data_IF_197517847127
#
_entry.id   IF_197517847127
#
_cell.length_a   1.000
_cell.length_b   1.000
_cell.length_c   1.000
_cell.angle_alpha   90.00
_cell.angle_beta   90.00
_cell.angle_gamma   90.00
#
_symmetry.space_group_name_H-M   'P 1'
#
loop_
_entity.id
_entity.type
_entity.pdbx_description
1 polymer ?
#
# COMPACT_ATOMS: atom_id res chain seq x y z
N UNK A 1 6.41 -2.32 -19.52
CA UNK A 1 5.77 -3.68 -18.91
C UNK A 1 4.92 -2.94 -17.36
N UNK A 2 3.97 -2.77 -17.30
CA UNK A 2 2.81 -2.95 -16.34
C UNK A 2 2.60 -3.78 -15.58
N UNK A 3 3.05 -3.71 -14.96
CA UNK A 3 2.83 -4.98 -13.42
C UNK A 3 1.57 -4.48 -12.57
N UNK A 4 0.53 -5.30 -11.95
CA UNK A 4 0.39 -5.11 -10.37
C UNK A 4 0.24 -5.80 -9.68
N UNK A 5 0.25 -5.64 -8.85
CA UNK A 5 0.13 -6.42 -7.05
C UNK A 5 -1.25 -6.27 -6.57
N UNK A 6 -1.87 -7.77 -6.02
CA UNK A 6 -3.17 -7.64 -5.52
C UNK A 6 -2.85 -8.61 -4.52
N UNK A 7 -3.86 -7.99 -3.42
CA UNK A 7 -4.49 -8.90 -2.20
C UNK A 7 -5.62 -9.40 -2.33
N UNK A 8 -5.61 -10.83 -1.76
CA UNK A 8 -6.58 -11.46 -2.38
C UNK A 8 -7.03 -12.46 -0.65
N UNK A 9 -8.37 -12.09 -0.60
CA UNK A 9 -8.62 -12.52 0.83
C UNK A 9 -8.87 -13.98 0.80
N UNK A 10 -8.47 -14.67 1.77
CA UNK A 10 -8.37 -15.99 2.19
C UNK A 10 -8.75 -17.05 1.33
N UNK A 11 -7.49 -17.92 1.78
CA UNK A 11 -7.72 -19.33 0.72
C UNK A 11 -7.36 -20.24 2.07
N UNK A 12 -8.29 -21.15 2.53
CA UNK A 12 -8.11 -22.37 3.57
C UNK A 12 -7.24 -23.09 2.92
N UNK A 13 -6.25 -23.63 3.73
CA UNK A 13 -4.53 -24.26 3.27
C UNK A 13 -4.54 -25.62 3.60
N UNK A 14 -4.35 -26.80 3.12
CA UNK A 14 -4.62 -28.24 3.64
C UNK A 14 -4.75 -28.94 4.92
N UNK A 15 -4.06 -27.81 5.83
CA UNK A 15 -3.81 -28.30 7.27
C UNK A 15 -4.73 -27.88 8.07
N UNK A 16 -5.88 -26.65 7.56
CA UNK A 16 -6.83 -25.99 8.38
C UNK A 16 -6.35 -24.32 8.85
N UNK A 17 -5.23 -24.08 8.67
CA UNK A 17 -4.57 -23.00 8.72
C UNK A 17 -5.72 -21.62 7.69
N UNK A 18 -6.05 -21.05 7.95
CA UNK A 18 -6.34 -19.47 7.27
C UNK A 18 -5.39 -18.12 6.95
N UNK A 19 -5.07 -18.03 5.81
CA UNK A 19 -3.97 -17.16 5.23
C UNK A 19 -5.76 -16.13 5.05
N UNK A 20 -5.31 -14.75 5.90
CA UNK A 20 -6.42 -13.93 5.31
C UNK A 20 -6.32 -13.30 4.24
N UNK A 21 -4.76 -12.66 3.72
CA UNK A 21 -4.88 -12.31 2.48
C UNK A 21 -3.38 -12.99 1.93
N UNK A 22 -3.08 -13.00 0.57
CA UNK A 22 -1.64 -13.14 -0.13
C UNK A 22 -1.96 -12.60 -1.28
N UNK A 23 0.01 -11.78 -1.98
CA UNK A 23 -0.35 -11.33 -2.96
C UNK A 23 -0.01 -11.81 -4.58
N UNK A 24 -0.85 -11.26 -5.07
CA UNK A 24 -0.80 -11.74 -6.25
C UNK A 24 -0.37 -10.82 -7.65
N UNK A 25 0.44 -11.35 -8.58
CA UNK A 25 0.97 -10.50 -9.94
C UNK A 25 0.00 -10.95 -11.06
N UNK A 26 0.16 -10.05 -12.14
CA UNK A 26 -0.12 -9.55 -13.32
C UNK A 26 0.17 -8.86 -13.75
N UNK A 27 0.39 -8.80 -15.18
CA UNK A 27 0.87 -7.69 -16.30
C UNK A 27 0.12 -7.84 -17.33
N UNK A 28 0.35 -6.75 -17.75
CA UNK A 28 -0.41 -6.06 -18.92
C UNK A 28 0.65 -5.63 -19.92
N UNK A 29 0.59 -5.90 -21.68
CA UNK A 29 1.72 -5.41 -22.40
C UNK A 29 0.86 -4.48 -23.62
N UNK A 30 -0.42 -4.06 -22.95
CA UNK A 30 -1.32 -3.36 -24.10
C UNK A 30 -2.35 -2.69 -22.96
N UNK A 31 -1.62 -1.69 -21.90
CA UNK A 31 -2.08 -0.31 -21.43
C UNK A 31 -3.20 -0.56 -20.82
N UNK A 32 -3.60 -2.33 -20.14
CA UNK A 32 -4.23 -2.74 -19.10
C UNK A 32 -5.56 -3.37 -19.80
N UNK A 33 -5.50 -3.64 -21.21
CA UNK A 33 -6.98 -4.20 -21.82
C UNK A 33 -6.92 -5.33 -21.46
N UNK A 34 -5.43 -6.51 -22.14
CA UNK A 34 -5.53 -7.54 -21.64
C UNK A 34 -4.80 -7.61 -20.58
N UNK A 35 -4.76 -8.82 -19.73
CA UNK A 35 -3.78 -9.11 -18.18
C UNK A 35 -3.58 -10.72 -18.45
N UNK A 36 -2.10 -11.05 -17.90
CA UNK A 36 -1.45 -12.42 -17.77
C UNK A 36 -2.91 -13.08 -16.74
N UNK A 37 -2.69 -14.14 -16.53
CA UNK A 37 -3.43 -15.17 -15.97
C UNK A 37 -2.75 -14.73 -13.94
N UNK A 38 -3.52 -14.56 -13.38
CA UNK A 38 -3.04 -14.09 -11.95
C UNK A 38 -2.29 -15.54 -10.87
N UNK A 39 -1.19 -14.73 -10.90
CA UNK A 39 -0.24 -15.79 -10.46
C UNK A 39 -0.20 -15.46 -8.78
N UNK A 40 -0.02 -16.24 -7.36
CA UNK A 40 0.06 -16.24 -6.51
C UNK A 40 1.86 -15.74 -6.07
N UNK A 41 2.79 -15.05 -5.80
CA UNK A 41 4.01 -14.44 -5.77
C UNK A 41 4.61 -14.66 -4.48
N UNK A 42 3.87 -13.85 -3.18
CA UNK A 42 4.15 -13.34 -1.95
C UNK A 42 3.19 -14.19 -1.17
N UNK A 43 3.32 -15.13 0.05
CA UNK A 43 2.78 -15.45 0.51
C UNK A 43 2.92 -15.16 2.30
N UNK A 44 2.60 -15.48 3.40
CA UNK A 44 2.55 -15.24 4.83
C UNK A 44 3.98 -16.84 5.08
N UNK A 45 4.43 -16.69 5.88
CA UNK A 45 5.49 -17.24 6.22
C UNK A 45 5.19 -18.63 7.34
N UNK A 46 4.49 -19.22 6.92
CA UNK A 46 4.11 -20.29 8.04
C UNK A 46 5.28 -20.24 9.60
N UNK A 47 4.52 -20.06 11.02
CA UNK A 47 4.96 -20.57 12.10
C UNK A 47 6.29 -18.52 11.81
N UNK A 48 6.02 -17.53 11.56
CA UNK A 48 6.38 -16.06 11.08
C UNK A 48 5.32 -14.91 11.56
N UNK A 49 6.17 -14.02 12.06
CA UNK A 49 4.96 -12.70 12.85
C UNK A 49 4.21 -12.56 11.62
N UNK A 50 4.41 -13.12 10.23
CA UNK A 50 3.71 -12.44 9.49
C UNK A 50 2.95 -13.52 8.90
N UNK A 51 2.50 -14.50 9.93
CA UNK A 51 1.88 -15.96 9.56
C UNK A 51 0.37 -15.99 8.76
N UNK A 52 -0.50 -14.57 9.14
CA UNK A 52 -1.86 -15.33 8.86
C UNK A 52 -1.97 -13.98 7.55
N UNK A 53 -1.09 -13.41 7.00
CA UNK A 53 -1.42 -11.96 5.52
C UNK A 53 -0.62 -11.41 5.42
N UNK A 54 -0.71 -11.77 3.72
CA UNK A 54 0.44 -10.34 3.15
C UNK A 54 -0.63 -9.66 2.43
N UNK A 55 -1.13 -8.99 3.25
CA UNK A 55 -2.44 -8.00 2.46
C UNK A 55 -1.77 -6.12 1.67
N UNK A 56 -2.70 -5.37 1.61
CA UNK A 56 -2.20 -3.86 1.17
C UNK A 56 -0.64 -3.69 0.28
N UNK A 57 -0.56 -5.04 -0.46
CA UNK A 57 1.01 -4.53 -1.25
C UNK A 57 0.97 -3.81 -2.23
N UNK A 58 2.06 -2.63 -1.52
CA UNK A 58 2.72 -1.39 -2.31
C UNK A 58 4.25 -1.77 -2.77
N UNK A 59 4.66 -1.71 -4.50
CA UNK A 59 5.58 -2.23 -4.94
C UNK A 59 6.39 -0.68 -4.95
N UNK A 60 7.75 -1.09 -5.41
CA UNK A 60 8.41 -0.03 -6.20
C UNK A 60 10.07 -1.02 -6.36
N UNK A 61 11.22 -0.24 -7.21
CA UNK A 61 11.82 -1.11 -8.08
C UNK A 61 12.93 -0.43 -7.90
N UNK A 62 14.36 -0.54 -7.13
CA UNK A 62 15.51 0.08 -7.27
C UNK A 62 16.62 -0.52 -6.79
N UNK A 63 17.74 -0.43 -7.22
CA UNK A 63 19.04 -1.19 -6.59
C UNK A 63 18.94 -2.39 -7.30
N UNK A 64 18.28 -2.54 -8.38
CA UNK A 64 18.19 -4.09 -9.55
C UNK A 64 17.02 -4.80 -8.40
N UNK A 65 15.89 -4.93 -7.54
CA UNK A 65 15.47 -5.55 -6.68
C UNK A 65 13.81 -4.70 -6.52
N UNK A 66 12.77 -5.46 -6.88
CA UNK A 66 11.71 -5.35 -6.63
C UNK A 66 11.45 -5.35 -5.00
N UNK A 67 10.81 -4.28 -3.78
CA UNK A 67 10.51 -4.23 -3.13
C UNK A 67 8.66 -4.24 -2.61
N UNK A 68 8.22 -4.92 -1.95
CA UNK A 68 7.41 -4.99 -1.84
C UNK A 68 6.57 -4.53 -0.22
N UNK A 69 6.35 -3.62 0.30
CA UNK A 69 5.96 -3.39 1.35
C UNK A 69 4.62 -4.05 1.72
N UNK A 70 4.15 -4.66 2.66
CA UNK A 70 2.80 -5.06 3.19
C UNK A 70 2.15 -5.15 4.30
N UNK A 71 1.45 -5.35 4.69
CA UNK A 71 0.50 -5.42 5.77
C UNK A 71 0.53 -6.76 6.27
N UNK A 72 0.66 -7.29 7.32
CA UNK A 72 0.30 -9.00 8.13
C UNK A 72 0.19 -8.42 9.70
N UNK A 73 -0.59 -9.50 10.35
CA UNK A 73 -0.73 -9.37 11.76
C UNK A 73 -0.20 -11.03 12.48
N UNK A 74 -0.09 -10.81 13.54
CA UNK A 74 0.46 -12.24 14.60
C UNK A 74 -1.14 -12.62 15.34
N UNK A 75 -2.21 -11.94 14.76
CA UNK A 75 -3.46 -12.04 15.92
C UNK A 75 -4.67 -12.57 14.46
N UNK A 76 -5.15 -13.11 14.88
CA UNK A 76 -6.79 -13.94 14.26
C UNK A 76 -7.76 -12.38 14.20
N UNK A 77 -7.61 -11.68 14.85
CA UNK A 77 -8.29 -10.71 14.68
C UNK A 77 -8.34 -9.18 13.67
N UNK A 78 -7.77 -9.88 12.58
CA UNK A 78 -7.18 -8.44 12.03
C UNK A 78 -7.02 -7.03 12.60
N UNK A 79 -6.51 -7.30 13.70
CA UNK A 79 -6.23 -5.94 14.29
C UNK A 79 -4.42 -6.35 14.74
N UNK A 80 -3.76 -5.20 15.17
CA UNK A 80 -2.32 -5.37 15.70
C UNK A 80 -1.32 -5.37 14.59
N UNK A 81 -2.12 -4.65 13.51
CA UNK A 81 -0.95 -4.77 12.44
C UNK A 81 0.43 -4.39 12.37
N UNK A 82 1.36 -5.14 11.20
CA UNK A 82 2.87 -4.65 11.45
C UNK A 82 2.78 -4.01 10.02
N UNK A 83 4.06 -3.44 9.39
CA UNK A 83 4.38 -3.31 8.05
C UNK A 83 5.56 -4.04 8.02
N UNK A 84 5.58 -4.91 7.00
CA UNK A 84 6.59 -5.93 6.69
C UNK A 84 6.68 -5.59 5.21
N UNK A 85 8.47 -5.88 4.96
CA UNK A 85 9.00 -5.94 3.26
C UNK A 85 9.34 -6.78 3.12
N UNK A 86 8.94 -6.85 1.44
CA UNK A 86 10.02 -8.32 1.24
C UNK A 86 11.23 -7.95 0.12
N UNK A 87 12.03 -8.11 -0.69
CA UNK A 87 12.40 -7.88 -1.78
C UNK A 87 12.70 -9.12 -2.87
N UNK A 88 12.91 -8.94 -4.48
CA UNK A 88 12.90 -9.98 -5.10
C UNK A 88 13.85 -9.14 -6.39
N UNK A 89 14.71 -10.11 -7.06
CA UNK A 89 14.98 -9.40 -8.67
C UNK A 89 13.71 -9.51 -9.88
N UNK A 90 12.65 -9.89 -9.49
CA UNK A 90 11.64 -10.61 -10.14
C UNK A 90 10.59 -10.26 -9.58
N UNK A 91 9.72 -9.48 -10.14
CA UNK A 91 7.94 -9.73 -9.84
C UNK A 91 7.53 -10.79 -9.58
N UNK A 92 7.76 -12.07 -10.12
CA UNK A 92 7.61 -13.59 -9.41
C UNK A 92 7.74 -13.87 -8.60
N UNK A 93 9.07 -13.24 -7.69
CA UNK A 93 10.07 -14.15 -6.70
C UNK A 93 10.79 -14.77 -7.26
N UNK A 94 11.99 -15.53 -6.72
CA UNK A 94 11.61 -15.85 -5.64
C UNK A 94 11.77 -14.43 -4.69
N UNK A 95 10.88 -14.39 -3.58
CA UNK A 95 11.31 -13.28 -2.83
C UNK A 95 11.92 -13.51 -1.32
N UNK A 96 12.60 -12.58 -0.82
CA UNK A 96 13.13 -12.32 0.57
C UNK A 96 12.65 -11.75 1.11
N UNK A 97 12.21 -11.71 2.32
CA UNK A 97 11.59 -10.85 3.61
C UNK A 97 12.29 -10.62 4.21
N UNK A 98 12.17 -9.37 4.90
CA UNK A 98 13.27 -8.80 6.16
C UNK A 98 12.94 -9.48 7.26
N UNK A 99 14.30 -9.61 7.91
CA UNK A 99 14.03 -10.78 9.01
C UNK A 99 14.63 -9.74 10.86
N UNK A 100 14.54 -8.17 10.09
CA UNK A 100 15.24 -7.64 11.33
C UNK A 100 16.78 -7.04 11.25
N UNK A 101 17.28 -8.08 10.73
CA UNK A 101 19.26 -8.00 10.33
C UNK A 101 19.47 -7.95 8.89
N UNK A 102 18.74 -8.37 7.79
CA UNK A 102 18.94 -8.66 6.68
C UNK A 102 17.58 -9.29 5.70
N UNK A 103 18.35 -9.97 4.96
CA UNK A 103 17.27 -10.59 4.10
C UNK A 103 17.18 -12.18 3.74
N UNK A 104 16.10 -12.52 3.95
CA UNK A 104 15.78 -14.00 4.29
C UNK A 104 14.77 -14.62 3.49
N UNK A 105 14.63 -16.06 3.30
CA UNK A 105 13.91 -16.79 2.66
C UNK A 105 13.50 -18.06 3.83
N UNK A 106 13.95 -17.94 5.00
CA UNK A 106 13.53 -18.31 6.02
C UNK A 106 12.49 -18.33 6.92
N UNK A 107 12.29 -18.43 8.03
CA UNK A 107 10.79 -18.26 8.58
C UNK A 107 11.13 -17.00 10.13
N UNK A 108 12.04 -16.99 9.74
CA UNK A 108 12.65 -15.91 10.71
C UNK A 108 12.28 -13.77 10.46
N UNK A 109 11.15 -14.01 9.63
CA UNK A 109 10.48 -12.98 9.15
C UNK A 109 9.92 -11.97 10.45
N UNK A 110 10.42 -10.86 10.63
CA UNK A 110 10.39 -9.79 11.27
C UNK A 110 9.75 -8.07 10.71
N UNK A 111 8.80 -7.54 11.38
CA UNK A 111 8.45 -6.25 11.18
C UNK A 111 9.56 -5.36 10.72
N UNK A 112 9.06 -5.17 9.90
CA UNK A 112 9.62 -3.55 9.77
C UNK A 112 9.80 -2.25 10.38
N UNK A 113 8.12 -2.25 10.43
CA UNK A 113 7.58 -0.97 11.54
C UNK A 113 6.87 -2.01 12.17
N UNK A 114 6.98 -2.09 13.82
CA UNK A 114 6.11 -2.77 14.61
C UNK A 114 5.72 -1.62 15.58
N UNK A 115 3.75 -2.15 15.38
CA UNK A 115 3.34 -1.42 16.31
C UNK A 115 3.08 -2.49 17.80
N UNK A 116 3.37 -1.42 18.67
CA UNK A 116 3.61 -1.84 20.06
C UNK A 116 2.37 -1.25 20.96
N UNK A 117 1.29 -0.48 20.79
CA UNK A 117 0.62 0.01 21.13
C UNK A 117 -0.96 -0.73 21.18
N UNK A 118 -2.17 -0.04 21.55
CA UNK A 118 -3.22 -1.09 21.97
C UNK A 118 -3.55 -2.36 20.84
N UNK A 119 -3.24 -3.65 21.37
CA UNK A 119 -3.48 -4.45 19.98
C UNK A 119 -4.93 -4.68 19.83
N UNK A 120 -5.85 -4.16 20.28
CA UNK A 120 -7.19 -4.03 19.91
C UNK A 120 -7.65 -3.01 18.68
N UNK A 121 -6.70 -2.31 18.02
CA UNK A 121 -6.42 -1.41 17.18
C UNK A 121 -5.97 -1.51 15.84
N UNK A 122 -6.59 -1.24 14.62
CA UNK A 122 -5.74 -1.41 13.21
C UNK A 122 -4.34 -1.48 13.66
N UNK A 123 -3.41 -0.47 14.41
CA UNK A 123 -1.87 -0.84 14.36
C UNK A 123 -1.47 0.04 13.39
N UNK A 124 -0.41 -0.84 12.15
CA UNK A 124 0.39 -0.13 11.37
C UNK A 124 0.34 -1.02 10.43
N UNK A 125 0.22 -0.35 9.09
CA UNK A 125 -0.03 -1.05 7.61
C UNK A 125 -0.42 -0.14 6.42
N UNK A 126 -0.82 -1.01 5.32
CA UNK A 126 -1.29 -0.10 4.12
C UNK A 126 -0.40 0.87 3.68
N UNK A 127 0.95 0.26 3.18
CA UNK A 127 2.08 0.86 2.57
C UNK A 127 1.96 1.96 1.40
N UNK A 128 3.03 2.55 1.14
CA UNK A 128 2.87 3.22 -0.25
C UNK A 128 4.47 3.38 -0.12
N UNK A 129 4.82 3.74 -1.83
CA UNK A 129 6.41 3.89 -1.75
C UNK A 129 7.04 4.77 -2.99
N UNK A 130 7.93 5.58 -2.38
CA UNK A 130 8.29 6.56 -3.68
C UNK A 130 9.69 6.72 -3.22
N UNK A 131 10.49 6.31 -4.42
CA UNK A 131 11.92 6.95 -4.60
C UNK A 131 12.40 8.07 -4.77
N UNK A 132 12.84 8.97 -4.22
CA UNK A 132 12.86 10.23 -4.53
C UNK A 132 14.13 10.56 -3.86
N UNK A 133 15.03 10.97 -5.11
CA UNK A 133 16.43 11.63 -4.70
C UNK A 133 17.42 10.69 -4.18
N UNK A 134 17.49 9.42 -4.01
CA UNK A 134 18.13 8.88 -3.39
C UNK A 134 17.77 7.97 -2.50
N UNK A 135 16.44 8.73 -2.09
CA UNK A 135 16.06 7.88 -0.50
C UNK A 135 14.68 7.64 -0.80
N UNK A 136 14.70 6.33 -0.11
CA UNK A 136 13.19 5.45 0.10
C UNK A 136 12.18 6.52 1.03
N UNK A 137 11.12 6.95 0.53
CA UNK A 137 10.04 7.36 0.74
C UNK A 137 8.78 6.06 1.18
N UNK A 138 8.69 6.04 2.53
CA UNK A 138 7.69 4.56 2.98
C UNK A 138 6.94 5.21 3.67
N UNK A 139 5.37 5.31 2.84
CA UNK A 139 4.18 5.72 3.71
C UNK A 139 3.74 4.70 4.28
N UNK A 140 3.00 4.86 5.70
CA UNK A 140 2.00 3.71 5.76
C UNK A 140 0.92 4.40 6.49
N UNK A 141 -0.13 3.53 7.03
CA UNK A 141 -1.30 3.83 8.11
C UNK A 141 -1.06 3.69 8.97
N UNK A 142 -1.23 4.77 10.13
CA UNK A 142 -1.19 4.23 11.02
C UNK A 142 -2.37 4.45 12.19
N UNK A 143 -2.73 3.53 13.26
CA UNK A 143 -4.41 3.83 14.11
C UNK A 143 -3.98 2.99 15.49
N UNK A 144 -3.61 4.12 16.69
CA UNK A 144 -3.53 3.85 17.81
C UNK A 144 -4.94 3.70 18.73
N UNK A 145 -4.76 3.70 20.00
CA UNK A 145 -5.06 4.57 20.87
C UNK A 145 -5.36 5.60 21.20
N UNK A 146 -7.28 6.41 21.38
CA UNK A 146 -7.01 7.62 21.41
C UNK A 146 -7.51 7.94 19.95
N UNK A 147 -6.87 7.07 18.85
CA UNK A 147 -7.31 7.67 17.33
C UNK A 147 -8.81 7.38 16.74
N UNK A 148 -9.20 8.77 16.45
CA UNK A 148 -10.61 8.07 15.81
C UNK A 148 -10.92 7.35 14.45
N UNK A 149 -9.39 8.05 13.97
CA UNK A 149 -9.47 7.92 12.64
C UNK A 149 -7.43 7.15 12.20
N UNK A 150 -7.95 6.91 11.33
CA UNK A 150 -6.08 6.46 11.01
C UNK A 150 -5.56 8.12 10.46
N UNK A 151 -3.77 7.94 10.77
CA UNK A 151 -3.01 8.65 10.19
C UNK A 151 -2.45 8.16 9.23
N UNK A 152 -1.25 8.99 8.43
CA UNK A 152 -0.52 8.22 7.51
C UNK A 152 1.08 8.78 7.96
N UNK A 153 1.48 8.03 8.00
CA UNK A 153 2.74 8.42 8.51
C UNK A 153 4.04 7.77 7.85
N UNK A 154 5.31 8.46 7.76
CA UNK A 154 6.07 8.27 6.88
C UNK A 154 7.81 8.05 7.66
N UNK A 155 8.38 7.01 7.26
CA UNK A 155 9.79 6.89 7.70
C UNK A 155 10.17 6.80 6.23
N UNK A 156 11.66 7.63 5.82
CA UNK A 156 12.90 7.66 5.01
C UNK A 156 13.96 6.40 5.40
N UNK A 157 15.22 6.12 4.43
CA UNK A 157 15.69 5.63 4.44
C UNK A 157 16.55 6.02 3.30
N UNK A 158 18.16 5.51 3.15
CA UNK A 158 18.99 5.83 1.76
C UNK A 158 18.33 4.82 0.75
N UNK A 159 18.64 4.81 -0.16
CA UNK A 159 18.07 4.12 -1.65
C UNK A 159 19.40 3.07 -1.88
N UNK A 160 20.51 3.56 -1.55
CA UNK A 160 21.58 2.68 -1.69
C UNK A 160 21.92 2.17 -0.53
N UNK A 161 21.19 1.83 0.11
CA UNK A 161 21.73 1.09 1.56
C UNK A 161 20.47 -0.39 1.65
N UNK A 162 21.71 -1.58 1.02
CA UNK A 162 21.03 -2.45 0.56
C UNK A 162 19.98 -3.29 1.96
N UNK A 163 20.43 -2.71 3.45
CA UNK A 163 19.84 -2.98 4.38
C UNK A 163 19.20 -1.74 5.13
N UNK A 164 18.41 -1.36 4.18
CA UNK A 164 17.73 -0.15 4.80
C UNK A 164 16.67 0.13 5.22
N UNK A 165 15.83 -1.49 5.51
CA UNK A 165 15.10 -0.89 6.54
C UNK A 165 15.12 -1.04 8.33
N UNK A 166 17.16 -1.59 8.32
CA UNK A 166 17.26 -1.44 9.91
C UNK A 166 17.90 0.05 9.70
N UNK A 167 17.63 1.06 8.94
CA UNK A 167 18.32 2.34 9.29
C UNK A 167 17.53 3.57 8.69
N UNK A 168 16.08 3.06 9.14
CA UNK A 168 15.00 4.42 9.39
C UNK A 168 14.98 5.24 9.77
N UNK A 169 14.27 6.52 9.19
CA UNK A 169 14.50 8.04 9.93
C UNK A 169 12.57 8.26 9.93
N UNK A 170 12.44 8.53 11.03
CA UNK A 170 10.72 8.41 11.47
C UNK A 170 10.35 9.75 11.60
N UNK A 171 9.79 10.44 10.47
CA UNK A 171 8.74 11.68 10.71
C UNK A 171 7.76 11.58 11.19
N UNK A 172 7.47 10.71 11.53
CA UNK A 172 5.99 10.67 12.36
C UNK A 172 4.86 11.18 11.54
N UNK A 173 3.08 11.62 11.86
CA UNK A 173 2.41 11.93 11.25
C UNK A 173 2.36 12.66 10.15
N UNK A 174 2.23 12.56 8.83
CA UNK A 174 2.64 13.50 7.51
C UNK A 174 1.35 14.19 7.05
N UNK A 175 0.20 13.09 6.68
CA UNK A 175 -1.01 13.30 6.94
C UNK A 175 -2.14 13.20 8.18
N UNK A 176 -3.00 14.25 8.56
CA UNK A 176 -3.86 13.94 9.59
C UNK A 176 -4.85 13.51 8.62
N UNK A 177 -6.06 13.03 9.24
CA UNK A 177 -7.20 12.77 8.58
C UNK A 177 -8.51 13.05 9.68
N UNK A 178 -8.33 13.58 10.62
CA UNK A 178 -8.95 13.02 11.85
C UNK A 178 -10.30 13.98 11.39
N UNK A 179 -10.40 15.59 10.74
CA UNK A 179 -11.51 15.86 10.29
C UNK A 179 -12.06 15.45 8.81
N UNK A 180 -12.14 13.77 8.51
CA UNK A 180 -12.20 13.88 7.27
C UNK A 180 -13.09 11.75 7.37
N UNK A 181 -14.14 11.88 7.75
CA UNK A 181 -14.76 10.55 8.61
C UNK A 181 -14.53 9.92 7.12
N UNK A 182 -14.61 8.66 7.98
CA UNK A 182 -14.21 7.12 7.44
C UNK A 182 -13.29 7.28 6.01
N UNK A 183 -12.01 7.89 6.67
CA UNK A 183 -10.80 8.16 5.88
C UNK A 183 -9.87 6.87 5.72
N UNK A 184 -9.32 5.94 4.76
CA UNK A 184 -8.46 5.39 4.43
C UNK A 184 -6.76 5.44 4.50
N UNK A 185 -6.35 4.24 3.63
CA UNK A 185 -5.04 4.82 3.48
C UNK A 185 -4.89 5.74 2.74
N UNK A 186 -3.58 6.01 2.39
CA UNK A 186 -2.73 6.85 1.16
C UNK A 186 -2.03 5.95 0.51
N UNK A 187 -2.25 6.47 -0.61
CA UNK A 187 -1.38 6.25 -1.91
C UNK A 187 -0.72 7.35 -2.59
N UNK A 188 0.88 7.52 -2.22
CA UNK A 188 1.32 8.80 -2.63
C UNK A 188 1.99 8.33 -4.12
N UNK A 189 2.42 9.48 -4.86
CA UNK A 189 3.23 9.66 -6.04
C UNK A 189 3.81 10.55 -6.01
N UNK A 190 4.81 10.92 -6.80
CA UNK A 190 5.48 12.24 -6.57
C UNK A 190 5.40 12.35 -8.56
N UNK A 191 5.08 13.79 -8.75
CA UNK A 191 4.42 14.39 -10.14
C UNK A 191 5.74 15.26 -10.85
N UNK A 192 6.14 14.31 -11.42
CA UNK A 192 7.82 15.07 -12.40
C UNK A 192 7.68 16.38 -12.93
N UNK A 193 6.10 16.34 -13.36
CA UNK A 193 5.89 18.12 -14.06
C UNK A 193 5.62 18.64 -13.60
N UNK A 194 5.00 18.84 -12.42
CA UNK A 194 5.19 19.54 -11.38
C UNK A 194 5.88 19.80 -9.96
N UNK A 195 6.88 18.82 -10.52
CA UNK A 195 7.73 18.51 -8.79
C UNK A 195 7.04 18.44 -7.43
N UNK A 196 5.83 17.74 -7.04
CA UNK A 196 5.30 17.58 -5.98
C UNK A 196 5.03 16.16 -6.00
N UNK A 197 4.99 16.25 -4.45
CA UNK A 197 4.42 14.84 -4.03
C UNK A 197 2.82 15.21 -4.06
N UNK A 198 2.26 14.08 -3.90
CA UNK A 198 0.74 13.74 -4.28
C UNK A 198 0.11 13.01 -3.92
N UNK A 199 -0.54 12.90 -2.74
CA UNK A 199 -1.54 11.47 -2.08
C UNK A 199 -2.67 11.67 -2.71
N UNK A 200 -3.23 10.31 -2.37
CA UNK A 200 -4.97 10.30 -2.11
C UNK A 200 -5.66 9.39 -1.57
N UNK A 201 -6.51 9.56 -0.88
CA UNK A 201 -7.15 8.51 0.05
C UNK A 201 -8.76 8.27 -0.18
N UNK A 202 -9.78 7.12 0.10
CA UNK A 202 -10.95 7.16 -0.12
C UNK A 202 -11.54 8.40 1.19
N UNK A 203 -12.64 8.68 1.17
CA UNK A 203 -13.12 9.33 2.68
C UNK A 203 -14.84 9.05 2.70
N UNK A 204 -15.40 9.13 3.39
CA UNK A 204 -16.90 8.54 3.71
C UNK A 204 -17.33 7.00 3.58
N UNK A 205 -15.64 6.38 3.31
CA UNK A 205 -15.71 4.80 2.94
C UNK A 205 -17.12 4.16 3.31
N UNK A 206 -17.15 3.22 2.39
CA UNK A 206 -18.21 2.18 2.16
C UNK A 206 -19.67 2.64 2.40
N UNK A 207 -19.72 4.64 2.01
CA UNK A 207 -20.97 5.55 2.22
C UNK A 207 -21.57 5.55 0.61
N UNK A 208 -22.79 5.47 0.49
CA UNK A 208 -23.20 6.56 -0.99
C UNK A 208 -22.60 7.44 -1.19
N UNK A 209 -21.73 8.36 -0.79
CA UNK A 209 -21.69 9.87 -1.33
C UNK A 209 -19.77 9.27 -1.07
N UNK A 210 -19.59 8.27 -1.01
CA UNK A 210 -18.20 8.01 -0.56
C UNK A 210 -17.43 9.12 -1.85
N UNK A 211 -16.26 9.49 -1.80
CA UNK A 211 -15.06 10.61 -2.61
C UNK A 211 -13.72 9.73 -1.98
N UNK A 212 -12.78 10.60 -3.14
CA UNK A 212 -11.43 11.01 -2.95
C UNK A 212 -10.87 12.25 -2.47
N UNK A 213 -10.24 12.46 -1.75
CA UNK A 213 -9.40 13.33 -1.30
C UNK A 213 -7.47 13.34 -1.85
N UNK A 214 -7.86 15.01 -2.28
CA UNK A 214 -6.17 14.87 -2.87
C UNK A 214 -5.46 15.73 -1.86
N UNK A 215 -4.32 15.59 -1.66
CA UNK A 215 -3.05 16.36 -1.23
C UNK A 215 -1.95 16.28 -1.63
N UNK A 216 -1.22 17.12 -1.24
CA UNK A 216 0.17 18.09 -1.88
C UNK A 216 1.26 18.03 -1.01
N UNK A 217 2.35 18.04 -1.38
CA UNK A 217 3.52 18.21 -0.59
C UNK A 217 4.68 18.68 -1.69
N UNK A 218 5.99 19.76 -1.34
CA UNK A 218 7.02 19.86 -1.82
C UNK A 218 7.85 19.33 -1.35
N UNK A 219 8.09 18.37 0.13
CA UNK A 219 9.25 17.52 0.56
C UNK A 219 8.44 16.10 0.44
N UNK A 220 7.28 15.31 0.53
CA UNK A 220 6.84 14.92 0.66
C UNK A 220 6.66 14.41 2.26
N UNK A 221 6.82 14.90 3.69
CA UNK A 221 6.60 15.58 4.34
C UNK A 221 5.38 16.11 4.68
N UNK A 222 5.81 17.40 4.58
CA UNK A 222 4.26 18.51 4.91
C UNK A 222 3.28 18.03 3.88
N UNK A 223 2.11 17.69 4.27
CA UNK A 223 1.01 17.46 2.99
C UNK A 223 0.31 18.58 3.21
N UNK A 224 -0.60 19.10 2.51
CA UNK A 224 -1.98 20.19 2.54
C UNK A 224 -3.19 19.58 1.45
N UNK A 225 -4.12 19.78 2.32
CA UNK A 225 -5.13 19.34 1.39
C UNK A 225 -5.33 20.36 0.19
N UNK A 226 -5.67 19.51 -1.18
CA UNK A 226 -5.77 20.10 -2.56
C UNK A 226 -7.21 20.09 -2.93
N UNK A 227 -7.87 19.04 -2.73
CA UNK A 227 -9.21 19.05 -3.15
C UNK A 227 -10.02 17.64 -3.07
N UNK A 228 -10.90 17.50 -3.84
CA UNK A 228 -11.94 16.14 -3.77
C UNK A 228 -12.02 15.85 -5.42
N UNK A 229 -12.00 14.47 -4.85
CA UNK A 229 -12.94 14.00 -6.32
C UNK A 229 -14.23 13.57 -6.40
N UNK A 230 -14.80 13.96 -7.10
CA UNK A 230 -16.31 13.33 -6.57
C UNK A 230 -17.01 12.60 -7.55
N UNK A 231 -16.47 13.54 -8.92
CA UNK A 231 -17.56 13.55 -10.17
C UNK A 231 -16.84 11.97 -11.12
N UNK A 232 -17.54 10.94 -11.71
CA UNK A 232 -17.43 9.94 -12.15
C UNK A 232 -16.73 8.46 -11.17
N UNK A 233 -17.30 8.66 -10.29
CA UNK A 233 -16.78 7.20 -8.75
C UNK A 233 -18.03 6.69 -8.68
N UNK A 234 -17.74 5.71 -8.73
CA UNK A 234 -18.88 4.66 -8.34
C UNK A 234 -18.99 4.71 -6.72
N UNK A 235 -20.23 4.27 -6.39
CA UNK A 235 -20.24 4.70 -4.65
C UNK A 235 -19.66 4.01 -3.71
N UNK A 236 -19.59 3.78 -3.16
CA UNK A 236 -19.64 3.02 -2.25
C UNK A 236 -17.87 2.69 -1.97
N UNK A 237 -17.15 3.54 -2.19
CA UNK A 237 -15.44 2.99 -2.26
C UNK A 237 -15.18 2.75 -0.85
N UNK A 238 -13.93 1.92 -1.14
CA UNK A 238 -13.39 1.00 0.17
C UNK A 238 -11.87 1.77 0.02
N UNK A 239 -11.08 1.22 -1.03
CA UNK A 239 -9.64 1.97 -0.98
C UNK A 239 -9.11 2.16 -2.30
N UNK A 240 -8.40 3.35 -2.29
CA UNK A 240 -8.01 3.79 -4.14
C UNK A 240 -6.10 3.78 -4.05
N UNK A 241 -5.83 3.77 -4.96
CA UNK A 241 -4.75 4.03 -5.68
C UNK A 241 -4.40 4.59 -6.98
N UNK A 242 -3.24 5.15 -7.61
CA UNK A 242 -2.93 5.53 -8.85
C UNK A 242 -1.89 4.64 -9.06
N UNK A 243 -1.39 4.46 -10.64
CA UNK A 243 -0.82 4.44 -11.37
C UNK A 243 0.78 5.14 -10.85
N UNK A 244 1.84 4.84 -11.40
CA UNK A 244 3.30 5.37 -11.02
C UNK A 244 4.12 4.51 -12.36
N UNK A 245 5.75 4.88 -12.13
CA UNK A 245 6.53 4.12 -12.73
C UNK A 245 6.92 3.17 -11.41
N UNK A 246 7.89 2.75 -11.77
CA UNK A 246 8.51 2.06 -10.98
C UNK A 246 9.01 2.11 -9.81
N UNK A 247 9.41 3.91 -9.22
CA UNK A 247 9.60 4.33 -8.81
C UNK A 247 8.55 5.59 -7.76
N UNK A 248 7.61 5.38 -8.36
CA UNK A 248 6.50 5.80 -7.80
C UNK A 248 5.80 7.27 -8.22
N UNK A 249 6.80 7.43 -9.52
CA UNK A 249 6.75 8.49 -10.25
C UNK A 249 5.67 8.74 -11.21
N UNK A 250 4.64 9.59 -11.41
CA UNK A 250 3.94 10.14 -11.93
C UNK A 250 3.99 11.00 -13.42
N UNK A 251 4.52 10.87 -14.60
CA UNK A 251 5.33 11.52 -15.59
C UNK A 251 4.22 12.07 -16.51
N UNK A 252 4.84 13.29 -16.86
CA UNK A 252 3.90 13.59 -18.18
C UNK A 252 3.94 13.03 -19.49
N UNK A 253 2.96 13.31 -20.23
CA UNK A 253 2.51 12.45 -21.78
C UNK A 253 2.45 11.22 -21.48
N UNK A 254 2.90 10.23 -20.13
CA UNK A 254 2.86 8.93 -19.58
C UNK A 254 1.20 8.30 -19.32
N UNK A 255 0.16 7.92 -20.23
CA UNK A 255 -1.61 7.61 -19.44
C UNK A 255 -0.74 7.37 -17.59
N UNK A 256 -1.96 7.91 -17.03
CA UNK A 256 -2.15 7.83 -15.99
C UNK A 256 -3.46 6.97 -15.90
N UNK A 257 -3.34 6.59 -14.35
CA UNK A 257 -4.26 4.98 -14.00
C UNK A 257 -5.01 6.13 -12.61
N UNK A 258 -6.60 5.65 -12.18
CA UNK A 258 -6.97 5.72 -10.92
C UNK A 258 -7.53 4.34 -10.38
N UNK A 259 -7.10 3.52 -9.40
CA UNK A 259 -7.75 2.38 -9.55
C UNK A 259 -8.71 2.71 -8.15
N UNK A 260 -9.70 1.94 -7.96
CA UNK A 260 -10.11 2.19 -6.51
C UNK A 260 -11.03 0.72 -6.30
N UNK A 261 -11.45 0.28 -5.47
CA UNK A 261 -12.39 -0.74 -5.10
C UNK A 261 -13.63 -0.48 -4.60
N UNK A 262 -14.42 -1.15 -4.39
CA UNK A 262 -16.05 -0.43 -4.80
C UNK A 262 -16.89 -1.54 -4.05
N UNK A 263 -18.39 -1.00 -3.30
CA UNK A 263 -18.93 -2.42 -3.14
C UNK A 263 -20.04 -2.17 -3.72
N UNK A 264 -21.53 -2.48 -2.46
CA UNK A 264 -22.67 -1.79 -2.46
C UNK A 264 -23.70 -2.09 -1.37
N UNK A 265 -24.78 -1.59 -1.45
CA UNK A 265 -25.37 -0.93 -0.11
C UNK A 265 -25.28 -2.14 0.85
N UNK A 266 -25.25 -3.47 0.40
CA UNK A 266 -25.50 -4.90 0.84
C UNK A 266 -24.13 -5.66 0.75
N UNK A 267 -22.99 -5.09 0.80
CA UNK A 267 -21.72 -5.45 0.42
C UNK A 267 -21.38 -6.20 1.58
N UNK A 268 -20.58 -7.34 2.13
CA UNK A 268 -19.87 -7.89 2.77
C UNK A 268 -18.52 -7.42 2.61
N UNK A 269 -17.91 -7.39 3.72
CA UNK A 269 -16.48 -7.38 3.89
C UNK A 269 -15.41 -8.08 2.70
N UNK A 270 -15.00 -7.95 2.32
CA UNK A 270 -14.45 -9.04 0.49
C UNK A 270 -14.85 -8.78 -0.25
N UNK A 271 -16.16 -8.49 -0.46
CA UNK A 271 -17.07 -8.01 -1.61
C UNK A 271 -17.16 -6.80 -2.29
N UNK A 272 -15.72 -6.53 -3.08
CA UNK A 272 -15.76 -5.37 -3.90
C UNK A 272 -15.43 -5.97 -5.38
N UNK A 273 -15.51 -5.03 -6.06
CA UNK A 273 -15.10 -4.93 -7.47
C UNK A 273 -14.26 -3.78 -7.49
N UNK A 274 -13.49 -3.84 -8.54
CA UNK A 274 -12.04 -2.99 -8.57
C UNK A 274 -12.50 -2.13 -9.68
N UNK A 275 -12.68 -0.94 -9.91
CA UNK A 275 -12.54 0.06 -10.95
C UNK A 275 -10.83 0.53 -11.04
N UNK A 276 -11.04 0.56 -12.61
CA UNK A 276 -10.20 1.09 -13.34
C UNK A 276 -10.14 2.27 -14.47
N UNK A 277 -9.71 3.29 -14.48
CA UNK A 277 -10.21 4.39 -15.24
C UNK A 277 -9.24 5.24 -15.47
N UNK A 278 -8.61 5.70 -16.74
CA UNK A 278 -7.80 6.69 -17.69
C UNK A 278 -7.73 7.76 -16.41
N UNK A 279 -6.60 9.23 -16.17
CA UNK A 279 -6.72 9.59 -15.21
C UNK A 279 -6.18 11.20 -16.09
N UNK A 280 -6.30 11.95 -16.17
CA UNK A 280 -5.63 12.98 -16.79
C UNK A 280 -5.32 14.12 -15.31
N UNK A 281 -3.92 14.05 -15.66
CA UNK A 281 -3.21 15.29 -14.96
C UNK A 281 -3.36 16.49 -15.45
N UNK A 282 -3.74 17.32 -14.72
CA UNK A 282 -4.22 18.79 -14.60
C UNK A 282 -2.74 19.40 -14.14
N UNK A 283 -2.40 20.68 -14.66
CA UNK A 283 -1.73 21.61 -14.11
C UNK A 283 -2.49 22.60 -12.82
#
# INVERSE_FOLDING_TARGET
IEGSFKARVSQEVSDGTFFWDQASYQHSEDGGHTWTPEKMVLLPTEFSSDHFSVCDPAVARWGGYYYVGYTSTENEGMVENHVYVARSQSPEGPWEKWNGTGWSTGTDVQPMIRYTDNPEKFGAGEPSIVIWKDSVYFYYTWNADGDETTTTRLVTASADDPNWPAHLTYHGTVINKSDINGADHCDVKYRDDIKKFQAIHSAERMGPNSYIVLWESEDGIHFTRKGEIRENLKPYLHNCGWSGDEQGHMRKGVQQYISYAYGWPTARWGQWNTWWSPLKLTE
#
